data_IF_408480558738
#
_entry.id   IF_408480558738
#
_cell.length_a   1.000
_cell.length_b   1.000
_cell.length_c   1.000
_cell.angle_alpha   90.00
_cell.angle_beta   90.00
_cell.angle_gamma   90.00
#
_symmetry.space_group_name_H-M   'P 1'
#
loop_
_entity.id
_entity.type
_entity.pdbx_description
1 polymer ?
#
# COMPACT_ATOMS: atom_id res chain seq x y z
N UNK A 1 29.50 19.52 -10.40
CA UNK A 1 28.72 19.19 -9.38
C UNK A 1 27.82 18.28 -10.93
N UNK A 2 28.36 17.10 -11.29
CA UNK A 2 27.70 16.22 -12.45
C UNK A 2 25.95 16.28 -12.05
N UNK A 3 25.23 16.46 -12.93
CA UNK A 3 23.66 16.41 -12.87
C UNK A 3 23.21 14.89 -13.00
N UNK A 4 23.43 14.40 -12.22
CA UNK A 4 22.50 12.76 -12.08
C UNK A 4 20.89 12.95 -12.29
N UNK A 5 20.58 13.79 -12.91
CA UNK A 5 18.78 13.58 -13.44
C UNK A 5 18.56 13.02 -14.43
N UNK A 6 19.47 12.57 -15.69
CA UNK A 6 19.42 11.80 -16.42
C UNK A 6 19.57 10.35 -15.97
N UNK A 7 20.55 10.43 -15.44
CA UNK A 7 20.73 8.69 -15.34
C UNK A 7 19.49 8.33 -14.20
N UNK A 8 18.90 8.91 -12.94
CA UNK A 8 18.39 8.59 -12.29
C UNK A 8 16.76 8.89 -13.24
N UNK A 9 16.35 9.24 -14.26
CA UNK A 9 15.60 9.52 -15.25
C UNK A 9 15.26 8.22 -15.86
N UNK A 10 16.93 7.63 -16.49
CA UNK A 10 16.87 5.98 -17.26
C UNK A 10 16.30 4.93 -16.01
N UNK A 11 16.87 5.26 -15.12
CA UNK A 11 17.05 4.05 -14.24
C UNK A 11 15.65 3.89 -13.70
N UNK A 12 14.93 4.94 -13.07
CA UNK A 12 12.97 4.73 -13.16
C UNK A 12 12.40 4.45 -14.12
N UNK A 13 12.29 5.08 -15.62
CA UNK A 13 11.70 4.55 -17.11
C UNK A 13 12.04 3.17 -17.17
N UNK A 14 13.27 2.31 -16.79
CA UNK A 14 13.56 1.18 -16.93
C UNK A 14 13.22 0.17 -16.00
N UNK A 15 13.11 0.51 -14.81
CA UNK A 15 11.69 0.03 -13.80
C UNK A 15 10.12 -0.15 -14.13
N UNK A 16 9.90 0.97 -14.29
CA UNK A 16 8.45 1.31 -14.86
C UNK A 16 7.80 0.28 -16.24
N UNK A 17 9.25 0.59 -16.79
CA UNK A 17 8.73 -0.54 -18.38
C UNK A 17 8.74 -2.09 -17.38
N UNK A 18 9.62 -2.19 -16.83
CA UNK A 18 9.93 -4.04 -16.44
C UNK A 18 8.98 -3.78 -15.42
N UNK A 19 7.54 -3.13 -14.66
CA UNK A 19 7.02 -3.79 -13.93
C UNK A 19 5.50 -3.35 -14.82
N UNK A 20 5.80 -2.68 -16.43
CA UNK A 20 4.75 -2.94 -17.37
C UNK A 20 4.60 -4.27 -18.18
N UNK A 21 5.93 -4.48 -18.24
CA UNK A 21 6.23 -5.81 -18.84
C UNK A 21 5.20 -6.88 -17.88
N UNK A 22 6.14 -7.17 -16.75
CA UNK A 22 5.46 -7.94 -15.28
C UNK A 22 3.91 -7.91 -15.57
N UNK A 23 3.44 -6.89 -15.56
CA UNK A 23 1.81 -6.62 -15.21
C UNK A 23 1.58 -7.32 -16.69
N UNK A 24 1.63 -6.97 -18.11
CA UNK A 24 1.51 -7.48 -19.18
C UNK A 24 0.63 -9.08 -18.83
N UNK A 25 2.08 -10.07 -18.64
CA UNK A 25 2.36 -10.76 -18.50
C UNK A 25 1.46 -11.61 -17.64
N UNK A 26 1.26 -11.39 -16.47
CA UNK A 26 0.12 -11.46 -15.75
C UNK A 26 -1.04 -11.19 -16.33
N UNK A 27 -1.57 -10.70 -16.37
CA UNK A 27 -2.75 -10.42 -17.51
C UNK A 27 -2.76 -11.55 -18.39
N UNK A 28 -1.83 -11.80 -19.40
CA UNK A 28 -1.70 -12.69 -20.38
C UNK A 28 -2.07 -14.31 -19.56
N UNK A 29 -0.94 -14.66 -18.76
CA UNK A 29 -1.51 -15.66 -17.87
C UNK A 29 -2.49 -16.09 -17.29
N UNK A 30 -3.36 -15.14 -16.55
CA UNK A 30 -4.49 -14.97 -15.39
C UNK A 30 -5.64 -15.23 -17.01
N UNK A 31 -5.53 -14.68 -17.97
CA UNK A 31 -6.34 -14.88 -19.44
C UNK A 31 -6.26 -16.03 -19.94
N UNK A 32 -5.17 -16.73 -19.54
CA UNK A 32 -4.91 -18.09 -20.30
C UNK A 32 -5.07 -18.82 -19.27
N UNK A 33 -4.91 -19.07 -18.04
CA UNK A 33 -5.31 -20.01 -17.30
C UNK A 33 -7.05 -19.91 -16.93
N UNK A 34 -7.49 -18.58 -16.99
CA UNK A 34 -9.11 -18.84 -16.71
C UNK A 34 -9.64 -19.40 -17.96
N UNK A 35 -9.11 -19.58 -19.17
CA UNK A 35 -10.08 -19.98 -20.03
C UNK A 35 -10.35 -21.12 -20.10
N UNK A 36 -9.03 -22.48 -19.19
CA UNK A 36 -9.18 -23.92 -18.85
C UNK A 36 -10.00 -24.03 -17.49
N UNK A 37 -9.59 -23.16 -16.79
CA UNK A 37 -9.51 -23.48 -15.47
C UNK A 37 -10.90 -22.80 -14.74
N UNK A 38 -11.49 -21.93 -15.46
CA UNK A 38 -12.78 -21.10 -14.89
C UNK A 38 -14.11 -21.54 -15.60
N UNK A 39 -14.91 -21.40 -14.98
CA UNK A 39 -16.81 -21.06 -15.38
C UNK A 39 -16.78 -19.70 -15.93
N UNK A 40 -16.22 -18.90 -15.11
CA UNK A 40 -16.32 -17.06 -15.59
C UNK A 40 -15.63 -16.98 -16.98
N UNK A 41 -16.50 -15.82 -17.10
CA UNK A 41 -15.55 -15.26 -18.59
C UNK A 41 -14.20 -14.84 -18.57
N UNK A 42 -13.06 -15.34 -19.20
CA UNK A 42 -11.56 -15.46 -18.82
C UNK A 42 -10.96 -13.82 -19.12
N UNK A 43 -12.35 -13.11 -19.75
CA UNK A 43 -12.06 -11.58 -20.07
C UNK A 43 -12.34 -10.81 -19.32
N UNK A 44 -13.21 -11.17 -17.81
CA UNK A 44 -13.64 -10.86 -16.87
C UNK A 44 -12.04 -10.48 -15.49
N UNK A 45 -11.58 -12.40 -15.62
CA UNK A 45 -10.45 -12.03 -14.74
C UNK A 45 -9.47 -11.24 -15.45
N UNK A 46 -8.99 -11.28 -16.72
CA UNK A 46 -7.96 -9.97 -17.38
C UNK A 46 -8.44 -8.47 -16.81
N UNK A 47 -9.25 -8.35 -16.90
CA UNK A 47 -9.87 -6.52 -16.76
C UNK A 47 -9.75 -6.67 -14.53
N UNK A 48 -9.67 -7.75 -13.87
CA UNK A 48 -9.94 -7.77 -12.55
C UNK A 48 -8.34 -7.89 -12.29
N UNK A 49 -7.45 -8.27 -12.61
CA UNK A 49 -6.01 -8.31 -12.67
C UNK A 49 -5.55 -7.06 -12.83
N UNK A 50 -5.95 -6.77 -14.25
CA UNK A 50 -5.55 -5.24 -14.70
C UNK A 50 -5.52 -4.27 -13.59
N UNK A 51 -6.94 -4.30 -13.33
CA UNK A 51 -6.93 -2.84 -12.23
C UNK A 51 -7.19 -3.54 -10.89
N UNK A 52 -6.26 -4.54 -10.51
CA UNK A 52 -6.19 -5.21 -8.85
C UNK A 52 -5.04 -4.29 -8.51
N UNK A 53 -4.14 -3.19 -8.87
CA UNK A 53 -3.53 -2.02 -8.33
C UNK A 53 -4.09 -0.96 -7.82
N UNK A 54 -5.33 -0.49 -8.80
CA UNK A 54 -6.44 0.07 -8.25
C UNK A 54 -7.12 -0.07 -7.10
N UNK A 55 -7.45 -1.36 -7.44
CA UNK A 55 -9.11 -1.82 -5.99
C UNK A 55 -7.78 -2.47 -4.60
N UNK A 56 -6.46 -2.00 -4.98
CA UNK A 56 -5.73 -2.31 -3.70
C UNK A 56 -5.60 -1.42 -3.09
N UNK A 57 -5.34 0.23 -3.91
CA UNK A 57 -6.00 1.22 -3.44
C UNK A 57 -6.74 1.41 -2.50
N UNK A 58 -8.11 1.18 -3.49
CA UNK A 58 -9.13 1.59 -2.77
C UNK A 58 -9.66 0.82 -1.59
N UNK A 59 -9.08 -0.56 -1.57
CA UNK A 59 -9.29 -0.92 -0.32
C UNK A 59 -7.97 -0.55 1.00
N UNK A 60 -7.27 -0.06 0.47
CA UNK A 60 -6.28 0.18 1.44
C UNK A 60 -6.88 1.79 2.17
N UNK A 61 -7.12 2.56 1.51
CA UNK A 61 -8.29 3.83 1.54
C UNK A 61 -9.31 3.27 2.65
N UNK A 62 -10.32 2.05 2.42
CA UNK A 62 -11.04 1.61 2.82
C UNK A 62 -11.05 1.32 4.43
N UNK A 63 -10.01 0.26 4.14
CA UNK A 63 -10.20 -0.83 5.24
C UNK A 63 -8.42 -0.39 5.98
N UNK A 64 -7.26 -0.66 5.04
CA UNK A 64 -5.72 0.23 5.95
C UNK A 64 -5.94 1.02 6.23
N UNK A 65 -6.69 1.87 6.10
CA UNK A 65 -6.75 3.69 6.63
C UNK A 65 -7.47 3.82 7.49
N UNK A 66 -6.99 3.40 8.68
CA UNK A 66 -7.17 3.49 10.58
C UNK A 66 -6.35 4.63 10.92
N UNK A 67 -6.90 5.61 11.18
CA UNK A 67 -6.84 6.99 11.78
C UNK A 67 -6.72 6.27 12.89
N UNK A 68 -5.32 5.88 13.50
CA UNK A 68 -5.26 5.92 14.98
C UNK A 68 -5.02 7.30 15.62
N UNK A 69 -6.25 7.48 16.22
CA UNK A 69 -6.73 8.78 16.95
C UNK A 69 -5.58 8.48 17.79
N UNK A 70 -4.28 9.52 17.86
CA UNK A 70 -3.43 10.32 18.44
C UNK A 70 -4.08 10.25 20.25
N UNK A 71 -4.34 9.34 20.76
CA UNK A 71 -4.92 9.44 22.24
C UNK A 71 -3.50 10.06 23.10
N UNK A 72 -3.77 11.76 23.35
CA UNK A 72 -2.54 12.13 23.08
C UNK A 72 -2.19 11.06 25.05
N UNK A 73 -1.03 11.04 25.13
CA UNK A 73 -0.58 10.16 26.78
C UNK A 73 -0.48 11.37 27.47
N UNK A 74 -1.34 11.38 28.84
CA UNK A 74 -1.34 12.18 29.29
C UNK A 74 -2.40 13.19 29.41
N UNK A 75 -3.87 13.27 29.81
CA UNK A 75 -4.64 14.28 30.72
C UNK A 75 -4.95 13.92 31.53
N UNK A 76 -3.80 12.74 32.27
CA UNK A 76 -4.28 12.14 33.51
C UNK A 76 -3.46 13.56 34.90
N UNK A 77 -4.04 14.19 35.32
CA UNK A 77 -4.39 14.79 36.34
C UNK A 77 -2.92 14.63 37.39
N UNK A 78 -2.57 15.48 37.24
CA UNK A 78 -1.01 15.81 38.47
C UNK A 78 -2.34 16.19 39.57
N UNK A 79 -3.08 15.38 40.27
CA UNK A 79 -3.93 15.38 41.17
C UNK A 79 -3.92 14.59 42.50
N UNK A 80 -2.42 14.37 42.95
CA UNK A 80 -2.21 13.08 44.12
C UNK A 80 -0.49 12.89 44.40
N UNK A 81 -0.41 13.98 44.61
CA UNK A 81 1.49 13.92 45.56
C UNK A 81 1.18 14.57 46.78
N UNK A 82 0.26 14.12 47.63
CA UNK A 82 0.72 13.60 49.22
C UNK A 82 1.68 14.87 49.92
N UNK A 83 1.05 15.73 50.18
CA UNK A 83 1.42 16.12 51.55
C UNK A 83 1.82 15.47 53.21
N UNK A 84 2.60 14.34 52.88
CA UNK A 84 3.50 13.64 54.07
C UNK A 84 4.86 12.97 53.48
N UNK A 85 6.04 13.67 54.40
CA UNK A 85 5.58 14.23 55.70
C UNK A 85 6.88 14.84 56.04
N UNK A 86 7.14 15.31 57.28
CA UNK A 86 8.14 16.11 57.68
C UNK A 86 9.45 15.62 58.62
N UNK A 87 10.49 16.85 58.36
CA UNK A 87 11.95 15.95 58.69
C UNK A 87 12.07 16.11 60.24
N UNK A 88 13.08 14.83 60.86
CA UNK A 88 13.86 14.61 61.98
C UNK A 88 14.72 14.08 62.01
#
# INVERSE_FOLDING_TARGET
>A
MPSTIPLQAAGVASIMLLLFVVSLLLVFWVYSDAKQNSEHPAFLWAVVVFLAPLLGLVLYFLVGRSRTYSRPPGSRSSGSDSRRRPPR
#
